data_IF_418199482155
#
_entry.id   IF_418199482155
#
_cell.length_a   1.000
_cell.length_b   1.000
_cell.length_c   1.000
_cell.angle_alpha   90.00
_cell.angle_beta   90.00
_cell.angle_gamma   90.00
#
_symmetry.space_group_name_H-M   'P 1'
#
loop_
_entity.id
_entity.type
_entity.pdbx_description
1 polymer ?
#
# COMPACT_ATOMS: atom_id res chain seq x y z
N UNK A 1 24.11 21.07 -37.43
CA UNK A 1 23.98 19.55 -36.93
C UNK A 1 23.90 19.67 -35.70
N UNK A 2 23.34 19.29 -34.94
CA UNK A 2 23.13 19.34 -33.65
C UNK A 2 24.01 18.35 -32.70
N UNK A 3 24.92 18.62 -32.10
CA UNK A 3 26.54 17.95 -31.46
C UNK A 3 25.61 16.99 -30.76
N UNK A 4 26.70 16.02 -30.51
CA UNK A 4 26.37 14.90 -29.43
C UNK A 4 26.16 15.12 -28.53
N UNK A 5 26.92 16.43 -27.61
CA UNK A 5 26.74 17.19 -26.47
C UNK A 5 25.02 18.10 -26.24
N UNK A 6 24.11 18.40 -27.27
CA UNK A 6 22.80 18.60 -27.45
C UNK A 6 21.77 18.07 -27.44
N UNK A 7 22.76 16.34 -28.32
CA UNK A 7 21.83 15.31 -27.75
C UNK A 7 21.26 14.84 -26.65
N UNK A 8 22.43 14.61 -26.09
CA UNK A 8 23.40 13.78 -24.58
C UNK A 8 21.79 14.95 -23.48
N UNK A 9 21.75 16.35 -23.36
CA UNK A 9 21.46 17.11 -22.88
C UNK A 9 19.76 17.07 -22.80
N UNK A 10 19.38 17.25 -23.84
CA UNK A 10 18.01 16.64 -24.56
C UNK A 10 17.73 15.41 -23.65
N UNK A 11 18.24 14.31 -24.05
CA UNK A 11 17.95 12.96 -23.27
C UNK A 11 17.90 13.07 -21.65
N UNK A 12 19.14 13.50 -20.93
CA UNK A 12 18.79 13.57 -19.45
C UNK A 12 17.38 13.90 -19.32
N UNK A 13 17.30 15.89 -19.34
CA UNK A 13 16.13 16.24 -19.31
C UNK A 13 14.55 15.47 -19.61
N UNK A 14 14.92 14.63 -20.72
CA UNK A 14 13.47 13.78 -20.76
C UNK A 14 13.20 12.37 -19.33
N UNK A 15 14.14 12.20 -18.90
CA UNK A 15 14.52 11.12 -17.68
C UNK A 15 13.60 12.02 -16.63
N UNK A 16 14.32 13.48 -16.59
CA UNK A 16 13.84 14.17 -15.16
C UNK A 16 11.99 14.19 -14.99
N UNK A 17 11.50 13.94 -16.52
CA UNK A 17 10.13 14.68 -16.37
C UNK A 17 8.54 13.05 -16.41
N UNK A 18 9.65 12.51 -15.63
CA UNK A 18 8.76 11.36 -15.82
C UNK A 18 8.61 10.18 -14.71
N UNK A 19 8.60 10.55 -13.49
CA UNK A 19 8.41 10.11 -12.37
C UNK A 19 7.40 10.88 -11.58
N UNK A 20 6.36 9.90 -11.83
CA UNK A 20 4.79 10.35 -10.91
C UNK A 20 4.96 9.67 -10.10
N UNK A 21 5.01 10.53 -9.02
CA UNK A 21 4.90 9.88 -7.01
C UNK A 21 3.68 8.58 -7.17
N UNK A 22 4.43 7.51 -7.11
CA UNK A 22 3.68 6.02 -6.42
C UNK A 22 2.59 6.47 -5.48
N UNK A 23 1.06 5.93 -5.78
CA UNK A 23 0.79 6.21 -4.74
C UNK A 23 0.99 5.05 -3.69
N UNK A 24 1.23 5.95 -2.41
CA UNK A 24 1.14 5.54 -1.15
C UNK A 24 -0.43 4.91 -0.35
N UNK A 25 0.33 4.03 -0.18
CA UNK A 25 -1.03 3.10 0.73
C UNK A 25 -0.87 2.62 2.22
N UNK A 26 -2.49 2.87 3.01
CA UNK A 26 -1.72 2.36 4.71
C UNK A 26 -2.81 1.17 4.63
N UNK A 27 -2.73 0.11 5.89
CA UNK A 27 -3.64 -0.51 5.89
C UNK A 27 -3.14 -0.83 7.35
N UNK A 28 -5.15 -0.60 7.58
CA UNK A 28 -5.50 -0.39 9.04
C UNK A 28 -6.11 -1.19 9.53
N UNK A 29 -5.80 -2.32 10.97
CA UNK A 29 -6.52 -3.13 11.53
C UNK A 29 -7.61 -2.40 12.42
N UNK A 30 -8.60 -2.81 13.03
CA UNK A 30 -9.35 -2.57 13.72
C UNK A 30 -10.22 -3.76 15.11
N UNK A 31 -10.40 -3.05 15.73
CA UNK A 31 -11.20 -4.29 17.24
C UNK A 31 -12.74 -3.88 16.96
N UNK A 32 -13.19 -4.65 17.20
CA UNK A 32 -14.71 -4.72 16.51
C UNK A 32 -15.19 -4.35 17.87
N UNK A 33 -16.71 -3.74 18.10
CA UNK A 33 -17.27 -3.26 17.33
C UNK A 33 -17.50 -2.33 16.58
N UNK A 34 -15.97 -1.30 16.71
CA UNK A 34 -15.93 -0.26 16.43
C UNK A 34 -15.43 0.42 15.11
N UNK A 35 -14.93 -1.19 14.92
CA UNK A 35 -14.29 -1.29 12.95
C UNK A 35 -14.78 -2.34 12.59
N UNK A 36 -15.16 -2.80 11.24
CA UNK A 36 -14.89 -3.77 10.68
C UNK A 36 -14.02 -4.68 10.21
N UNK A 37 -13.22 -4.62 10.12
CA UNK A 37 -11.75 -5.21 10.38
C UNK A 37 -10.45 -4.72 9.69
N UNK A 38 -10.20 -4.96 8.53
CA UNK A 38 -9.34 -4.36 7.38
C UNK A 38 -9.59 -2.97 6.70
N UNK A 39 -8.87 -1.91 7.09
CA UNK A 39 -9.10 -0.87 6.13
C UNK A 39 -8.26 -0.65 5.16
N UNK A 40 -8.06 -0.43 4.01
CA UNK A 40 -7.52 0.61 3.09
C UNK A 40 -7.59 2.23 3.16
N UNK A 41 -6.43 2.80 2.78
CA UNK A 41 -6.74 4.56 2.77
C UNK A 41 -5.12 4.07 1.60
N UNK A 42 -5.48 5.93 1.07
CA UNK A 42 -4.42 6.65 0.08
C UNK A 42 -3.66 7.45 1.52
N UNK A 43 -2.68 7.30 0.92
CA UNK A 43 -1.59 8.62 1.95
C UNK A 43 -1.03 9.65 1.05
N UNK A 44 -1.58 10.89 1.46
CA UNK A 44 -1.50 11.69 0.93
C UNK A 44 0.21 12.39 0.84
N UNK A 45 0.43 12.69 0.06
CA UNK A 45 2.30 12.68 -0.15
C UNK A 45 3.09 14.04 0.57
N UNK A 46 1.91 14.60 0.68
CA UNK A 46 2.74 16.13 1.10
C UNK A 46 2.37 16.80 2.38
N UNK A 47 1.24 16.08 3.36
CA UNK A 47 0.80 15.90 4.21
C UNK A 47 0.52 14.56 5.26
N UNK A 48 0.42 13.89 4.51
CA UNK A 48 0.59 12.21 5.14
C UNK A 48 -0.84 11.93 5.77
N UNK A 49 -2.37 12.75 4.86
CA UNK A 49 -3.31 12.62 5.67
C UNK A 49 -4.11 11.19 4.63
N UNK A 50 -4.80 10.64 5.57
CA UNK A 50 -5.14 9.17 4.95
C UNK A 50 -6.34 9.37 4.43
N UNK A 51 -7.36 9.25 3.29
CA UNK A 51 -8.11 9.42 2.03
C UNK A 51 -8.75 7.52 1.66
N UNK A 52 -9.75 8.34 1.22
CA UNK A 52 -10.65 6.68 0.38
C UNK A 52 -10.76 5.67 1.46
N UNK A 53 -10.84 5.44 2.49
CA UNK A 53 -11.17 4.56 3.42
C UNK A 53 -11.94 3.48 2.64
N UNK A 54 -11.20 2.18 2.81
CA UNK A 54 -12.33 1.46 1.49
C UNK A 54 -11.89 -0.16 2.72
N UNK A 55 -13.03 -0.96 3.32
CA UNK A 55 -12.83 -1.88 3.82
C UNK A 55 -12.65 -2.73 2.30
N UNK A 56 -11.26 -3.80 2.97
CA UNK A 56 -10.57 -4.62 1.89
C UNK A 56 -10.40 -5.93 2.86
N UNK A 57 -10.99 -6.18 4.18
CA UNK A 57 -10.87 -7.64 4.42
C UNK A 57 -12.20 -7.52 5.67
N UNK A 58 -12.62 -8.26 6.37
CA UNK A 58 -13.59 -8.31 7.55
C UNK A 58 -13.05 -9.75 8.71
N UNK A 59 -11.40 -9.86 8.70
CA UNK A 59 -11.42 -10.62 10.07
C UNK A 59 -11.20 -9.51 11.16
N UNK A 60 -12.26 -10.53 12.09
CA UNK A 60 -12.44 -9.76 13.36
C UNK A 60 -10.82 -9.21 13.89
N UNK A 61 -11.05 -8.25 15.02
CA UNK A 61 -9.71 -7.68 15.67
C UNK A 61 -8.57 -8.41 15.27
N UNK A 62 -7.92 -7.49 14.19
CA UNK A 62 -6.88 -7.46 13.31
C UNK A 62 -5.87 -6.49 14.22
N UNK A 63 -5.15 -7.05 15.11
CA UNK A 63 -4.44 -6.49 15.95
C UNK A 63 -2.86 -6.18 16.26
N UNK A 64 -2.72 -6.94 15.21
CA UNK A 64 -1.36 -6.54 14.44
C UNK A 64 -1.27 -6.89 12.58
N UNK A 65 -0.35 -6.16 11.83
CA UNK A 65 -0.32 -5.91 11.05
C UNK A 65 1.19 -6.27 10.52
N UNK A 66 1.98 -6.63 9.34
CA UNK A 66 3.36 -6.03 9.04
C UNK A 66 3.51 -6.49 7.67
N UNK A 67 3.95 -5.71 6.74
CA UNK A 67 4.25 -5.81 5.29
C UNK A 67 6.10 -6.60 5.20
N UNK A 68 5.70 -7.78 4.27
CA UNK A 68 7.19 -8.32 3.96
C UNK A 68 8.04 -7.10 3.52
N UNK A 69 9.48 -7.36 3.58
CA UNK A 69 10.59 -6.44 3.15
C UNK A 69 10.70 -5.86 1.69
N UNK A 70 9.99 -6.66 0.88
CA UNK A 70 9.29 -6.43 -0.58
C UNK A 70 8.41 -5.79 -0.97
N UNK A 71 7.91 -5.43 0.14
CA UNK A 71 6.29 -4.39 -0.05
C UNK A 71 5.36 -5.31 -0.48
N UNK A 72 5.59 -6.67 -0.95
CA UNK A 72 4.37 -7.66 -1.72
C UNK A 72 3.32 -8.20 -0.61
N UNK A 73 3.33 -8.65 0.11
CA UNK A 73 3.11 -9.30 1.59
C UNK A 73 2.25 -8.73 2.72
N UNK A 74 1.08 -8.40 2.84
CA UNK A 74 0.72 -7.76 3.95
C UNK A 74 -0.04 -9.31 4.75
N UNK A 75 1.07 -9.17 6.18
CA UNK A 75 0.78 -10.02 6.82
C UNK A 75 -0.51 -9.59 8.36
N UNK A 76 -1.66 -10.22 8.56
CA UNK A 76 -2.30 -9.54 9.51
C UNK A 76 -2.75 -11.05 10.61
N UNK A 77 -2.71 -10.30 12.52
CA UNK A 77 -3.28 -11.21 13.09
C UNK A 77 -4.34 -11.11 13.62
N UNK A 78 -5.54 -11.62 13.96
CA UNK A 78 -6.66 -11.63 13.99
C UNK A 78 -6.62 -12.30 15.52
N UNK A 79 -6.91 -11.11 17.11
CA UNK A 79 -6.87 -11.47 17.82
C UNK A 79 -8.16 -11.97 18.43
N UNK A 80 -8.81 -13.04 18.30
CA UNK A 80 -9.93 -14.12 18.85
C UNK A 80 -9.15 -15.02 19.58
N UNK A 81 -9.99 -15.67 20.05
CA UNK A 81 -10.41 -17.09 20.48
C UNK A 81 -9.90 -18.05 19.87
N UNK A 82 -10.22 -18.14 18.72
CA UNK A 82 -9.75 -18.84 16.86
C UNK A 82 -9.52 -18.09 16.50
N UNK A 83 -8.12 -17.53 16.56
CA UNK A 83 -7.51 -16.04 15.68
C UNK A 83 -7.14 -17.15 14.81
N UNK A 84 -6.47 -16.18 13.66
CA UNK A 84 -5.88 -16.79 12.45
C UNK A 84 -4.67 -15.65 12.03
N UNK A 85 -3.48 -16.30 11.38
CA UNK A 85 -2.49 -15.37 10.99
C UNK A 85 -2.80 -15.13 9.37
N UNK A 86 -3.77 -14.59 8.42
CA UNK A 86 -3.96 -14.33 7.08
C UNK A 86 -2.80 -13.23 6.09
N UNK A 87 -2.58 -14.08 5.54
CA UNK A 87 -1.75 -13.29 4.50
C UNK A 87 -2.22 -13.23 3.36
N UNK A 88 -2.06 -11.95 2.80
CA UNK A 88 -2.39 -11.06 1.54
C UNK A 88 -1.66 -10.34 0.17
N UNK A 89 -1.39 -11.25 -1.01
CA UNK A 89 -0.45 -10.23 -1.86
C UNK A 89 -1.03 -8.60 -2.21
N UNK A 90 -0.48 -7.93 -1.94
CA UNK A 90 -0.68 -6.48 -2.10
C UNK A 90 -0.52 -6.29 -3.56
N UNK A 91 -1.39 -5.92 -4.42
CA UNK A 91 -1.38 -5.06 -5.88
C UNK A 91 -1.22 -3.77 -6.04
N UNK A 92 -0.84 -3.50 -7.32
CA UNK A 92 -0.09 -2.13 -7.53
C UNK A 92 -1.14 -0.93 -7.02
N UNK A 93 -2.52 -1.01 -6.93
CA UNK A 93 -3.16 -0.54 -6.78
C UNK A 93 -3.59 -0.46 -4.86
N UNK A 94 -2.79 -1.28 -4.24
CA UNK A 94 -2.91 -1.61 -2.56
C UNK A 94 -4.05 -2.10 -2.42
N UNK A 95 -5.02 -3.23 -3.70
CA UNK A 95 -5.83 -4.46 -3.34
C UNK A 95 -5.04 -5.22 -2.72
N UNK A 96 -6.12 -6.04 -1.98
CA UNK A 96 -5.18 -7.71 -1.36
C UNK A 96 -6.15 -8.67 -1.69
N UNK A 97 -5.67 -9.35 -2.21
CA UNK A 97 -6.03 -10.78 -2.47
C UNK A 97 -5.53 -11.88 -1.53
N UNK A 98 -6.04 -13.19 -1.03
CA UNK A 98 -5.57 -14.09 0.06
C UNK A 98 -4.62 -14.55 -0.16
N UNK A 99 -4.09 -15.07 0.18
CA UNK A 99 -2.78 -16.40 0.33
C UNK A 99 -3.35 -17.54 0.77
N UNK A 100 -3.42 -17.68 2.12
CA UNK A 100 -4.08 -18.83 2.79
C UNK A 100 -5.42 -19.09 3.25
#
# INVERSE_FOLDING_TARGET
>A
MPTARHLLVASLSLLAAGAAAQTQYAWVGTYNPNGEGLYRFTVDSQTGALRDKTLVGTLPDLAQLTVSADGKTLYGASEVEKGVVQAWRIGSNGELSELN
#
